data_IF_688954701307
#
_entry.id   IF_688954701307
#
_cell.length_a   1.000
_cell.length_b   1.000
_cell.length_c   1.000
_cell.angle_alpha   90.00
_cell.angle_beta   90.00
_cell.angle_gamma   90.00
#
_symmetry.space_group_name_H-M   'P 1'
#
loop_
_entity.id
_entity.type
_entity.pdbx_description
1 polymer ?
#
# COMPACT_ATOMS: atom_id res chain seq x y z
N UNK A 1 12.80 -14.33 -23.46
CA UNK A 1 12.47 -14.84 -21.84
C UNK A 1 12.97 -13.44 -20.79
N UNK A 2 12.80 -12.24 -21.19
CA UNK A 2 13.22 -11.69 -20.19
C UNK A 2 12.51 -10.61 -20.15
N UNK A 3 10.54 -10.17 -20.59
CA UNK A 3 10.22 -9.28 -20.59
C UNK A 3 9.72 -8.85 -19.57
N UNK A 4 9.38 -9.94 -18.35
CA UNK A 4 8.07 -9.91 -17.24
C UNK A 4 8.84 -9.43 -15.47
N UNK A 5 10.30 -9.13 -16.09
CA UNK A 5 10.60 -8.82 -14.92
C UNK A 5 10.71 -6.85 -15.20
N UNK A 6 11.23 -6.76 -16.12
CA UNK A 6 11.15 -5.23 -16.94
C UNK A 6 9.63 -4.83 -16.92
N UNK A 7 8.55 -5.60 -16.91
CA UNK A 7 7.21 -5.03 -17.20
C UNK A 7 6.59 -4.62 -15.64
N UNK A 8 7.04 -5.87 -14.74
CA UNK A 8 6.35 -6.27 -13.24
C UNK A 8 7.13 -5.19 -12.48
N UNK A 9 8.21 -5.16 -12.34
CA UNK A 9 8.87 -3.70 -11.83
C UNK A 9 9.29 -2.65 -11.92
N UNK A 10 8.83 -2.31 -13.27
CA UNK A 10 8.78 -0.65 -13.38
C UNK A 10 7.27 -0.68 -13.64
N UNK A 11 6.40 -0.87 -14.09
CA UNK A 11 4.64 -0.62 -13.70
C UNK A 11 4.25 -0.73 -12.25
N UNK A 12 4.06 -1.20 -11.64
CA UNK A 12 4.45 -1.39 -9.87
C UNK A 12 4.91 -0.66 -9.26
N UNK A 13 6.01 0.17 -9.66
CA UNK A 13 7.01 0.89 -9.02
C UNK A 13 6.72 2.45 -9.66
N UNK A 14 6.16 2.59 -10.93
CA UNK A 14 5.42 3.64 -11.21
C UNK A 14 4.45 4.20 -10.79
N UNK A 15 3.48 3.04 -10.96
CA UNK A 15 1.97 3.67 -10.04
C UNK A 15 2.28 3.52 -8.89
N UNK A 16 3.03 2.98 -7.61
CA UNK A 16 3.32 3.22 -6.14
C UNK A 16 4.00 4.98 -6.40
N UNK A 17 5.03 5.28 -6.63
CA UNK A 17 5.34 6.67 -6.93
C UNK A 17 4.71 8.00 -7.30
N UNK A 18 3.41 7.67 -8.60
CA UNK A 18 2.57 8.68 -8.74
C UNK A 18 1.47 8.43 -8.34
N UNK A 19 1.36 7.54 -7.37
CA UNK A 19 0.18 7.72 -5.93
C UNK A 19 0.80 8.67 -4.70
N UNK A 20 1.98 8.12 -4.35
CA UNK A 20 2.77 9.21 -3.19
C UNK A 20 2.72 10.75 -3.91
N UNK A 21 3.38 10.23 -5.03
CA UNK A 21 3.00 12.32 -5.36
C UNK A 21 1.87 13.19 -5.56
N UNK A 22 1.24 12.41 -5.89
CA UNK A 22 -0.54 12.51 -5.74
C UNK A 22 -0.50 12.72 -4.27
N UNK A 23 -0.73 12.17 -3.30
CA UNK A 23 -1.06 11.84 -2.27
C UNK A 23 -0.46 13.09 -1.67
N UNK A 24 1.43 13.42 -1.81
CA UNK A 24 1.55 14.34 -1.32
C UNK A 24 1.18 15.95 -1.47
N UNK A 25 0.68 16.16 -2.83
CA UNK A 25 0.59 17.31 -3.95
C UNK A 25 -1.10 17.58 -3.21
N UNK A 26 -1.84 16.58 -3.08
CA UNK A 26 -3.34 17.18 -2.49
C UNK A 26 -2.87 17.27 -0.93
N UNK A 27 -2.18 17.09 -0.41
CA UNK A 27 -2.04 17.26 1.37
C UNK A 27 -0.79 18.35 1.78
N UNK A 28 -0.79 19.57 1.08
CA UNK A 28 0.85 20.32 1.24
C UNK A 28 1.24 20.49 2.52
N UNK A 29 0.44 20.14 3.91
CA UNK A 29 0.93 19.81 4.81
C UNK A 29 2.07 18.46 5.22
N UNK A 30 1.52 17.86 4.68
CA UNK A 30 2.26 16.06 4.53
C UNK A 30 3.71 16.81 3.78
N UNK A 31 3.50 17.24 2.71
CA UNK A 31 4.44 17.90 1.74
C UNK A 31 5.20 18.19 2.15
N UNK A 32 5.30 19.46 2.92
CA UNK A 32 5.71 20.05 3.67
C UNK A 32 6.83 19.72 4.74
N UNK A 33 6.18 18.24 5.74
CA UNK A 33 6.76 17.85 6.61
C UNK A 33 7.69 16.99 6.13
N UNK A 34 7.35 16.22 4.86
CA UNK A 34 8.20 15.57 3.99
C UNK A 34 9.28 16.24 3.61
N UNK A 35 9.20 17.14 3.00
CA UNK A 35 10.31 18.32 2.83
C UNK A 35 11.83 18.22 3.49
N UNK A 36 10.59 18.56 4.99
CA UNK A 36 11.69 19.25 5.70
C UNK A 36 12.91 18.03 6.60
N UNK A 37 12.02 16.85 6.21
CA UNK A 37 12.54 15.80 6.30
C UNK A 37 13.88 15.43 5.93
N UNK A 38 13.58 15.61 4.28
CA UNK A 38 14.84 15.16 3.57
C UNK A 38 15.65 16.72 3.17
N UNK A 39 14.88 17.79 3.84
CA UNK A 39 16.29 19.07 4.35
C UNK A 39 17.06 18.76 5.21
N UNK A 40 17.29 17.83 6.23
CA UNK A 40 18.08 17.74 6.82
C UNK A 40 19.28 16.75 6.43
N UNK A 41 18.62 16.06 5.57
CA UNK A 41 20.15 15.11 5.06
C UNK A 41 20.84 16.11 4.13
N UNK A 42 22.39 16.16 4.84
CA UNK A 42 23.62 16.54 4.31
C UNK A 42 24.28 16.10 3.29
N UNK A 43 23.96 14.74 3.25
CA UNK A 43 24.24 13.88 2.07
C UNK A 43 23.30 12.98 1.57
N UNK A 44 22.96 12.59 0.27
CA UNK A 44 22.25 11.45 -0.40
C UNK A 44 22.87 9.99 -0.33
N UNK A 45 22.59 9.14 0.15
CA UNK A 45 22.86 7.64 0.02
C UNK A 45 22.21 6.60 0.21
N UNK A 46 22.46 5.40 0.43
CA UNK A 46 21.28 4.30 0.51
C UNK A 46 20.88 4.40 2.12
N UNK A 47 22.24 4.64 2.76
CA UNK A 47 22.08 4.71 4.40
C UNK A 47 21.50 5.62 4.59
N UNK A 48 21.24 7.19 4.47
CA UNK A 48 20.89 8.23 4.37
C UNK A 48 19.20 8.36 4.06
N UNK A 49 18.82 7.56 3.11
CA UNK A 49 17.14 6.69 2.43
C UNK A 49 16.84 6.43 3.87
N UNK A 50 17.25 5.46 4.75
CA UNK A 50 16.64 4.69 6.24
C UNK A 50 16.59 5.70 7.20
N UNK A 51 17.04 6.81 7.17
CA UNK A 51 16.98 8.28 8.49
C UNK A 51 15.34 8.98 8.18
N UNK A 52 15.07 8.80 6.90
CA UNK A 52 13.71 9.40 6.77
C UNK A 52 12.18 8.62 6.64
N UNK A 53 12.21 8.47 7.96
CA UNK A 53 10.91 7.68 8.48
C UNK A 53 9.45 8.14 8.28
N UNK A 54 9.53 9.67 8.21
CA UNK A 54 8.30 10.46 7.98
C UNK A 54 7.88 9.84 6.39
N UNK A 55 8.66 10.22 5.65
CA UNK A 55 8.55 9.89 4.11
C UNK A 55 8.88 8.27 3.87
N UNK A 56 8.89 7.15 4.39
CA UNK A 56 8.76 5.86 4.38
C UNK A 56 7.06 5.71 4.93
N UNK A 57 6.74 6.46 5.47
CA UNK A 57 5.60 6.18 6.37
C UNK A 57 4.46 6.87 5.53
N UNK A 58 4.88 7.98 4.92
CA UNK A 58 4.38 8.32 3.54
C UNK A 58 3.81 7.33 2.36
N UNK A 59 4.91 6.41 2.08
CA UNK A 59 4.86 5.94 0.93
C UNK A 59 3.88 4.19 1.38
N UNK A 60 4.36 4.05 2.74
CA UNK A 60 3.40 2.73 3.14
C UNK A 60 2.10 3.25 3.44
N UNK A 61 1.67 4.17 3.82
CA UNK A 61 0.13 4.75 3.38
C UNK A 61 -0.67 4.86 2.69
N UNK A 62 0.57 5.47 1.33
CA UNK A 62 -0.06 5.23 0.16
C UNK A 62 -0.53 3.83 -0.58
N UNK A 63 0.51 2.91 -0.25
CA UNK A 63 0.62 1.44 -1.22
C UNK A 63 -0.66 0.77 -0.12
N UNK A 64 -1.25 1.55 1.28
CA UNK A 64 -1.96 1.31 1.88
C UNK A 64 -3.49 1.49 1.24
N UNK A 65 -3.68 2.42 0.64
CA UNK A 65 -4.76 3.12 0.06
C UNK A 65 -5.25 2.85 -1.50
N UNK A 66 -3.65 3.10 -1.79
CA UNK A 66 -3.63 3.04 -3.33
C UNK A 66 -2.82 1.79 -3.94
N UNK A 67 -2.66 0.57 -3.33
CA UNK A 67 -1.52 -0.89 -3.37
C UNK A 67 -1.55 -0.94 -5.20
N UNK A 68 -0.49 -1.15 -5.80
CA UNK A 68 0.19 -1.03 -7.23
C UNK A 68 -0.81 -2.66 -7.85
N UNK A 69 -0.90 -3.34 -6.88
CA UNK A 69 -1.81 -4.79 -7.05
C UNK A 69 -3.31 -4.31 -6.37
N UNK A 70 -4.18 -4.13 -7.19
CA UNK A 70 -5.28 -3.96 -6.12
C UNK A 70 -6.12 -5.18 -5.55
N UNK A 71 -6.18 -6.24 -6.75
CA UNK A 71 -6.55 -7.56 -7.08
C UNK A 71 -5.46 -8.16 -7.07
N UNK A 72 -5.64 -9.80 -6.26
CA UNK A 72 -4.77 -11.29 -6.89
C UNK A 72 -5.92 -11.84 -7.13
N UNK A 73 -5.61 -12.52 -7.88
CA UNK A 73 -6.47 -13.95 -8.46
C UNK A 73 -5.62 -15.27 -8.49
N UNK A 74 -5.33 -15.86 -7.38
CA UNK A 74 -5.20 -17.47 -7.45
C UNK A 74 -6.05 -18.74 -7.95
N UNK A 75 -5.50 -19.74 -8.75
CA UNK A 75 -6.72 -20.92 -8.45
C UNK A 75 -5.87 -21.73 -7.61
N UNK A 76 -6.78 -22.87 -7.26
CA UNK A 76 -7.18 -23.81 -6.41
C UNK A 76 -6.38 -24.60 -7.58
N UNK A 77 -5.19 -25.59 -6.85
CA UNK A 77 -4.64 -26.23 -7.77
C UNK A 77 -5.29 -28.11 -7.23
N UNK A 78 -5.12 -28.28 -5.91
CA UNK A 78 -5.91 -29.30 -5.32
C UNK A 78 -7.31 -28.78 -4.45
N UNK A 79 -8.42 -29.54 -4.21
CA UNK A 79 -9.25 -29.72 -3.09
C UNK A 79 -8.89 -29.33 -2.37
N UNK A 80 -8.99 -28.24 -1.59
CA UNK A 80 -8.36 -28.12 -0.01
C UNK A 80 -9.48 -27.16 0.85
N UNK A 81 -9.31 -26.38 1.55
CA UNK A 81 -10.16 -25.76 2.74
C UNK A 81 -9.33 -24.53 2.71
N UNK A 82 -9.98 -23.26 2.85
CA UNK A 82 -10.01 -21.97 3.52
C UNK A 82 -10.86 -21.43 4.41
N UNK A 83 -10.28 -21.02 5.71
CA UNK A 83 -10.84 -20.76 6.08
C UNK A 83 -12.23 -21.70 6.87
N UNK A 84 -11.84 -22.61 7.17
CA UNK A 84 -13.19 -23.58 7.38
C UNK A 84 -13.78 -24.28 5.64
N UNK A 85 -14.06 -23.08 4.83
CA UNK A 85 -14.68 -23.58 3.12
C UNK A 85 -13.83 -24.41 2.58
N UNK A 86 -14.78 -25.74 2.30
CA UNK A 86 -13.91 -26.53 1.38
C UNK A 86 -14.16 -25.91 -0.57
N UNK A 87 -13.06 -26.03 -0.65
CA UNK A 87 -12.44 -25.48 -2.06
C UNK A 87 -12.31 -26.16 -3.29
N UNK A 88 -12.77 -26.24 -4.30
CA UNK A 88 -12.72 -27.69 -5.48
C UNK A 88 -11.46 -26.90 -6.13
N UNK A 89 -10.65 -27.90 -7.00
CA UNK A 89 -9.55 -27.98 -7.80
C UNK A 89 -10.26 -27.04 -8.98
N UNK A 90 -9.35 -25.65 -9.07
CA UNK A 90 -10.24 -25.08 -10.49
C UNK A 90 -10.74 -23.93 -10.06
N UNK A 91 -11.18 -23.85 -8.50
CA UNK A 91 -11.62 -22.60 -8.15
C UNK A 91 -10.95 -21.05 -8.46
N UNK A 92 -11.11 -20.24 -8.85
CA UNK A 92 -10.53 -19.14 -8.31
C UNK A 92 -11.33 -18.07 -7.57
N UNK A 93 -9.63 -17.81 -6.49
CA UNK A 93 -10.11 -16.65 -5.11
C UNK A 93 -9.53 -15.70 -5.57
N UNK A 94 -10.05 -14.82 -5.01
CA UNK A 94 -9.97 -13.44 -5.44
C UNK A 94 -9.58 -12.64 -4.24
N UNK A 95 -8.61 -11.85 -4.09
CA UNK A 95 -7.87 -11.34 -3.16
C UNK A 95 -8.20 -9.49 -3.50
N UNK A 96 -9.33 -8.98 -2.79
CA UNK A 96 -9.56 -7.64 -3.14
C UNK A 96 -8.36 -6.72 -1.99
N UNK A 97 -7.05 -7.50 -2.10
CA UNK A 97 -5.99 -6.35 -1.38
C UNK A 97 -6.72 -4.69 -0.98
N UNK A 98 -6.64 -4.22 -2.11
CA UNK A 98 -6.93 -2.49 -1.73
C UNK A 98 -8.28 -2.45 -0.82
N UNK A 99 -9.17 -3.34 -0.69
CA UNK A 99 -10.34 -2.92 0.31
C UNK A 99 -9.98 -3.65 1.46
N UNK A 100 -9.36 -4.87 1.35
CA UNK A 100 -8.86 -5.48 2.79
C UNK A 100 -8.01 -4.53 3.64
N UNK A 101 -7.51 -3.95 3.08
CA UNK A 101 -6.48 -3.17 3.91
C UNK A 101 -7.31 -1.58 4.24
N UNK A 102 -8.11 -1.98 4.15
CA UNK A 102 -8.94 -0.43 4.71
C UNK A 102 -9.53 -0.53 5.74
N UNK A 103 -10.00 0.36 6.94
CA UNK A 103 -9.94 0.14 7.69
C UNK A 103 -11.65 -0.22 7.94
N UNK A 104 -12.57 -0.04 6.89
CA UNK A 104 -14.16 -0.15 7.28
C UNK A 104 -14.21 -1.68 6.83
N UNK A 105 -13.22 -2.56 6.36
CA UNK A 105 -13.67 -3.94 5.95
C UNK A 105 -14.11 -4.73 6.84
N UNK A 106 -15.53 -4.47 7.39
CA UNK A 106 -16.25 -5.39 8.62
C UNK A 106 -16.79 -6.24 8.20
N UNK A 107 -17.01 -6.20 6.66
CA UNK A 107 -18.33 -7.67 6.47
C UNK A 107 -18.32 -7.99 5.21
N UNK A 108 -17.13 -8.97 4.71
CA UNK A 108 -16.72 -9.43 3.57
C UNK A 108 -17.82 -9.94 2.40
N UNK A 109 -18.94 -10.03 2.82
CA UNK A 109 -20.31 -10.07 1.96
C UNK A 109 -20.89 -8.61 1.53
N UNK A 110 -20.55 -7.88 1.48
CA UNK A 110 -21.37 -6.45 1.52
C UNK A 110 -20.20 -6.34 0.22
N UNK A 111 -20.03 -7.10 -1.15
CA UNK A 111 -19.84 -6.70 -2.13
C UNK A 111 -20.18 -6.04 -3.16
N UNK A 112 -20.43 -4.57 -2.80
CA UNK A 112 -21.17 -3.42 -4.01
C UNK A 112 -20.21 -2.81 -4.49
N UNK A 113 -20.46 -2.87 -5.58
CA UNK A 113 -19.50 -2.16 -6.75
C UNK A 113 -19.79 -0.70 -6.83
N UNK A 114 -20.23 -0.02 -5.96
CA UNK A 114 -20.51 1.05 -5.69
C UNK A 114 -19.19 2.33 -5.00
N UNK A 115 -18.48 1.25 -4.26
CA UNK A 115 -17.47 1.91 -3.35
C UNK A 115 -15.96 1.82 -4.19
N UNK A 116 -16.03 1.29 -5.87
CA UNK A 116 -15.01 2.22 -6.39
C UNK A 116 -14.60 3.51 -6.64
N UNK A 117 -15.52 4.75 -7.20
CA UNK A 117 -15.85 5.64 -7.00
C UNK A 117 -15.16 6.61 -5.92
N UNK A 118 -16.06 6.64 -4.73
CA UNK A 118 -15.78 7.49 -3.81
C UNK A 118 -14.84 7.26 -2.99
N UNK A 119 -14.12 6.07 -2.68
CA UNK A 119 -13.11 5.15 -2.24
C UNK A 119 -11.66 5.47 -2.62
N UNK A 120 -12.20 6.05 -3.63
CA UNK A 120 -10.84 5.92 -4.29
C UNK A 120 -9.89 7.51 -4.36
N UNK A 121 -10.75 8.31 -4.63
CA UNK A 121 -10.60 9.97 -4.91
C UNK A 121 -10.28 10.62 -3.77
N UNK A 122 -10.75 10.21 -2.57
CA UNK A 122 -10.30 11.11 -1.15
C UNK A 122 -10.41 10.12 0.24
N UNK A 123 -8.82 9.26 -0.05
CA UNK A 123 -8.85 8.87 1.10
C UNK A 123 -8.47 9.85 2.17
N UNK A 124 -8.42 9.22 3.05
CA UNK A 124 -8.02 9.74 4.29
C UNK A 124 -6.57 9.37 4.69
N UNK A 125 -5.44 10.02 4.51
CA UNK A 125 -4.21 10.04 4.60
C UNK A 125 -3.54 10.30 5.49
N UNK A 126 -2.98 8.75 6.69
CA UNK A 126 -2.27 9.06 7.99
C UNK A 126 -0.77 8.47 8.35
N UNK A 127 0.27 9.01 7.51
CA UNK A 127 1.36 8.61 7.34
C UNK A 127 1.53 8.14 9.04
N UNK A 128 1.21 8.96 9.94
CA UNK A 128 1.24 8.90 11.69
C UNK A 128 0.95 7.39 11.87
N UNK A 129 0.44 6.61 11.06
CA UNK A 129 0.06 5.43 11.63
C UNK A 129 1.24 4.60 11.39
N UNK A 130 2.28 4.88 11.20
CA UNK A 130 3.43 3.67 10.78
C UNK A 130 4.44 4.04 11.33
N UNK A 131 4.59 5.35 12.32
CA UNK A 131 5.30 5.76 13.39
C UNK A 131 5.04 5.17 14.60
N UNK A 132 6.16 5.49 15.07
CA UNK A 132 6.52 5.04 16.48
C UNK A 132 5.60 6.36 17.44
N UNK A 133 5.19 6.31 18.82
CA UNK A 133 4.62 7.41 19.55
C UNK A 133 5.94 8.47 19.45
N UNK A 134 7.53 8.55 19.52
CA UNK A 134 8.66 9.04 19.96
C UNK A 134 8.98 9.61 17.91
N UNK A 135 7.92 9.38 17.25
CA UNK A 135 8.22 10.29 15.85
C UNK A 135 9.03 9.34 14.70
N UNK A 136 10.07 7.59 15.58
CA UNK A 136 10.68 7.14 14.76
C UNK A 136 10.44 6.28 13.78
N UNK A 137 11.31 5.24 13.22
CA UNK A 137 11.19 4.57 11.96
C UNK A 137 10.31 3.29 12.42
N UNK A 138 9.70 2.95 11.64
CA UNK A 138 8.19 1.98 11.33
C UNK A 138 8.47 0.76 12.62
N UNK A 139 7.43 0.98 13.54
CA UNK A 139 7.05 -0.62 14.97
C UNK A 139 7.43 -1.33 13.61
N UNK A 140 8.37 -2.00 14.07
CA UNK A 140 9.19 -3.22 13.38
C UNK A 140 7.88 -4.48 13.15
N UNK A 141 6.93 -4.51 14.06
CA UNK A 141 5.71 -5.52 13.92
C UNK A 141 4.68 -4.88 13.00
N UNK A 142 4.82 -3.74 12.43
CA UNK A 142 4.03 -3.30 11.37
C UNK A 142 4.53 -3.60 9.87
N UNK A 143 5.83 -4.05 9.85
CA UNK A 143 6.93 -4.42 9.18
C UNK A 143 6.60 -5.33 7.95
N UNK A 144 5.96 -6.23 8.52
CA UNK A 144 5.64 -7.63 8.57
C UNK A 144 4.06 -8.18 8.37
#
# INVERSE_FOLDING_TARGET
MVNWYIGGGAETTASAMSWLLHNLCVHPELQRKAKREADLLEELSVESIHSMPFIEACALETLRLNPSVPVSIISALVDCEVAGKPIKAGTQLIFPIGQMMRESYEDGDKFITTVFQHVMFNPVVRPERWLTPSGDSIDEKKRL
#
